data_IF_447478868051
#
_entry.id   IF_447478868051
#
_cell.length_a   1.000
_cell.length_b   1.000
_cell.length_c   1.000
_cell.angle_alpha   90.00
_cell.angle_beta   90.00
_cell.angle_gamma   90.00
#
_symmetry.space_group_name_H-M   'P 1'
#
loop_
_entity.id
_entity.type
_entity.pdbx_description
1 polymer ?
#
# COMPACT_ATOMS: atom_id res chain seq x y z
N UNK A 1 48.41 -31.59 -13.43
CA UNK A 1 48.06 -30.96 -12.79
C UNK A 1 46.18 -31.36 -12.83
N UNK A 2 45.88 -31.93 -11.81
CA UNK A 2 43.94 -32.90 -11.90
C UNK A 2 43.54 -31.60 -11.66
N UNK A 3 42.52 -30.79 -12.97
CA UNK A 3 41.46 -29.63 -12.83
C UNK A 3 40.48 -30.18 -11.87
N UNK A 4 40.31 -29.85 -10.56
CA UNK A 4 39.25 -29.98 -9.46
C UNK A 4 37.77 -29.71 -10.29
N UNK A 5 36.99 -30.22 -10.14
CA UNK A 5 35.62 -29.74 -10.49
C UNK A 5 34.85 -28.83 -9.76
N UNK A 6 34.36 -28.25 -10.58
CA UNK A 6 33.59 -26.33 -10.00
C UNK A 6 32.71 -26.75 -8.67
N UNK A 7 32.73 -25.93 -7.64
CA UNK A 7 31.82 -26.35 -6.15
C UNK A 7 30.12 -26.01 -6.72
N UNK A 8 29.98 -26.63 -6.87
CA UNK A 8 28.15 -27.00 -7.21
C UNK A 8 27.68 -25.55 -6.17
N UNK A 9 28.04 -25.84 -5.02
CA UNK A 9 27.47 -24.54 -3.49
C UNK A 9 28.27 -23.19 -4.07
N UNK A 10 29.68 -22.99 -4.76
CA UNK A 10 29.99 -21.80 -4.76
C UNK A 10 29.49 -21.01 -6.23
N UNK A 11 28.75 -22.33 -6.31
CA UNK A 11 27.86 -22.21 -7.85
C UNK A 11 27.14 -21.21 -7.77
N UNK A 12 26.54 -21.60 -6.50
CA UNK A 12 24.77 -20.99 -6.38
C UNK A 12 25.21 -19.91 -5.24
N UNK A 13 26.72 -19.29 -5.36
CA UNK A 13 27.54 -17.75 -4.56
C UNK A 13 27.63 -18.08 -3.33
N UNK A 14 27.47 -19.20 -2.63
CA UNK A 14 28.76 -18.97 -1.14
C UNK A 14 28.94 -20.99 -1.12
N UNK A 15 29.98 -21.18 -0.81
CA UNK A 15 30.32 -22.10 0.03
C UNK A 15 30.95 -22.55 1.19
N UNK A 16 30.20 -23.36 2.48
CA UNK A 16 30.07 -23.05 3.51
C UNK A 16 31.74 -23.78 4.66
N UNK A 17 32.07 -24.25 3.58
CA UNK A 17 33.13 -25.26 3.77
C UNK A 17 34.37 -23.71 3.37
N UNK A 18 33.91 -23.12 2.98
CA UNK A 18 35.46 -22.66 2.25
C UNK A 18 36.73 -23.47 1.64
N UNK A 19 37.70 -22.75 2.20
CA UNK A 19 38.69 -23.38 2.34
C UNK A 19 39.14 -25.11 2.11
N UNK A 20 38.26 -25.56 3.27
CA UNK A 20 38.78 -26.82 3.52
C UNK A 20 37.38 -27.30 2.06
N UNK A 21 37.00 -26.81 1.56
CA UNK A 21 36.23 -27.67 -0.08
C UNK A 21 37.17 -28.40 -0.70
N UNK A 22 36.58 -29.60 -1.11
CA UNK A 22 37.67 -30.43 -2.15
C UNK A 22 37.01 -30.37 -3.65
N UNK A 23 36.64 -29.50 -4.22
CA UNK A 23 36.09 -28.88 -5.07
C UNK A 23 36.63 -27.42 -5.20
N UNK A 24 36.62 -26.78 -6.37
CA UNK A 24 37.75 -25.80 -7.01
C UNK A 24 36.89 -24.48 -7.45
N UNK A 25 36.96 -23.78 -6.00
CA UNK A 25 36.56 -22.25 -6.07
C UNK A 25 37.34 -21.44 -6.90
N UNK A 26 38.35 -21.78 -7.82
CA UNK A 26 38.95 -20.68 -8.51
C UNK A 26 38.19 -20.27 -9.79
N UNK A 27 37.76 -19.53 -9.58
CA UNK A 27 36.63 -19.21 -11.05
C UNK A 27 37.69 -19.35 -12.47
N UNK A 28 39.00 -18.91 -12.65
CA UNK A 28 39.80 -18.94 -13.33
C UNK A 28 39.88 -20.89 -14.21
N UNK A 29 39.67 -21.29 -13.18
CA UNK A 29 39.98 -22.91 -13.17
C UNK A 29 38.43 -23.36 -14.30
N UNK A 30 37.52 -22.90 -13.99
CA UNK A 30 36.23 -23.42 -13.99
C UNK A 30 35.59 -23.11 -15.78
N UNK A 31 35.51 -23.96 -15.98
CA UNK A 31 34.74 -24.11 -17.29
C UNK A 31 33.56 -23.02 -18.18
N UNK A 32 33.26 -22.57 -19.07
CA UNK A 32 32.64 -21.41 -19.55
C UNK A 32 31.31 -21.64 -19.11
N UNK A 33 30.18 -23.00 -19.05
CA UNK A 33 29.49 -23.17 -18.65
C UNK A 33 28.98 -23.06 -17.29
N UNK A 34 29.72 -23.19 -16.32
CA UNK A 34 29.99 -23.07 -14.85
C UNK A 34 30.03 -21.04 -14.75
N UNK A 35 30.64 -20.86 -15.10
CA UNK A 35 30.69 -19.43 -14.39
C UNK A 35 29.21 -19.04 -15.87
N UNK A 36 29.33 -19.41 -16.60
CA UNK A 36 27.38 -18.61 -17.33
C UNK A 36 26.33 -19.22 -16.06
N UNK A 37 26.45 -20.38 -15.59
CA UNK A 37 25.42 -20.75 -14.53
C UNK A 37 25.76 -19.41 -12.74
N UNK A 38 26.78 -19.35 -12.64
CA UNK A 38 26.90 -18.64 -11.67
C UNK A 38 26.62 -17.11 -12.17
N UNK A 39 27.05 -16.78 -12.93
CA UNK A 39 26.56 -15.38 -13.64
C UNK A 39 24.79 -15.43 -13.25
N UNK A 40 24.54 -16.02 -13.65
CA UNK A 40 22.62 -15.68 -13.75
C UNK A 40 22.62 -16.40 -12.46
N UNK A 41 23.10 -16.72 -11.81
CA UNK A 41 22.26 -17.16 -9.98
C UNK A 41 22.43 -15.82 -9.20
N UNK A 42 23.69 -15.20 -9.58
CA UNK A 42 23.77 -13.68 -9.09
C UNK A 42 22.87 -12.64 -9.48
N UNK A 43 23.19 -12.66 -10.91
CA UNK A 43 22.10 -11.92 -11.24
C UNK A 43 20.05 -11.75 -10.96
N UNK A 44 20.13 -13.18 -10.84
CA UNK A 44 18.69 -13.47 -10.29
C UNK A 44 18.46 -13.12 -8.90
N UNK A 45 19.55 -13.27 -8.15
CA UNK A 45 19.98 -12.36 -6.74
C UNK A 45 19.63 -10.96 -6.81
N UNK A 46 20.50 -10.47 -7.64
CA UNK A 46 20.53 -9.00 -7.84
C UNK A 46 18.95 -8.07 -7.93
N UNK A 47 18.59 -9.35 -9.15
CA UNK A 47 17.39 -8.62 -9.79
C UNK A 47 15.96 -8.65 -8.46
N UNK A 48 15.97 -9.85 -7.81
CA UNK A 48 15.14 -10.24 -6.67
C UNK A 48 15.58 -8.91 -5.26
N UNK A 49 16.58 -8.54 -5.26
CA UNK A 49 17.42 -7.79 -4.44
C UNK A 49 16.29 -6.06 -4.51
N UNK A 50 16.89 -6.04 -6.11
CA UNK A 50 16.30 -4.73 -6.66
C UNK A 50 14.67 -4.55 -6.57
N UNK A 51 14.18 -5.44 -6.73
CA UNK A 51 12.92 -5.74 -7.01
C UNK A 51 11.91 -5.32 -5.38
N UNK A 52 12.59 -5.61 -4.41
CA UNK A 52 12.30 -5.81 -3.21
C UNK A 52 12.70 -4.25 -2.61
N UNK A 53 13.55 -3.70 -3.16
CA UNK A 53 13.94 -2.57 -2.73
C UNK A 53 12.93 -1.41 -4.16
N UNK A 54 12.62 -1.71 -4.76
CA UNK A 54 11.81 -0.46 -5.18
C UNK A 54 10.19 -0.52 -4.82
N UNK A 55 9.87 -2.02 -4.48
CA UNK A 55 8.86 -2.15 -3.52
C UNK A 55 8.88 -1.22 -2.45
N UNK A 56 9.94 -1.24 -1.13
CA UNK A 56 10.31 -0.74 -0.64
C UNK A 56 9.99 1.02 -0.61
N UNK A 57 11.23 0.93 -1.69
CA UNK A 57 10.63 2.88 -1.91
C UNK A 57 9.28 3.27 -2.83
N UNK A 58 8.73 2.15 -3.17
CA UNK A 58 7.93 2.74 -3.83
C UNK A 58 6.58 3.02 -2.61
N UNK A 59 6.88 2.45 -1.71
CA UNK A 59 5.73 2.42 -0.13
C UNK A 59 6.23 3.56 0.23
N UNK A 60 7.63 3.85 0.56
CA UNK A 60 8.20 5.52 1.20
C UNK A 60 8.11 6.37 0.51
N UNK A 61 7.78 6.30 -1.01
CA UNK A 61 7.82 7.76 -1.97
C UNK A 61 5.97 8.06 -1.96
N UNK A 62 5.63 6.57 -1.97
CA UNK A 62 3.83 6.90 -1.94
C UNK A 62 3.39 7.32 -0.77
N UNK A 63 3.89 7.31 0.01
CA UNK A 63 3.31 7.54 1.29
C UNK A 63 3.81 9.24 1.76
N UNK A 64 5.40 9.40 1.38
CA UNK A 64 5.61 10.76 1.20
C UNK A 64 5.13 11.70 0.39
N UNK A 65 4.41 11.26 -0.54
CA UNK A 65 4.44 11.96 -2.24
C UNK A 65 2.63 12.70 -1.67
N UNK A 66 1.97 11.31 -1.17
CA UNK A 66 0.36 11.59 -0.17
C UNK A 66 0.31 12.48 0.55
N UNK A 67 1.51 12.48 1.58
CA UNK A 67 1.48 13.30 2.54
C UNK A 67 1.86 14.80 2.21
N UNK A 68 2.67 15.37 0.87
CA UNK A 68 3.46 16.59 0.16
C UNK A 68 2.30 17.24 -0.42
N UNK A 69 1.51 16.54 -1.49
CA UNK A 69 1.21 17.15 -2.49
C UNK A 69 -0.05 17.41 -2.90
N UNK A 70 -0.86 15.98 -2.70
CA UNK A 70 -2.04 15.99 -2.91
C UNK A 70 -2.97 15.34 -2.13
N UNK A 71 -2.52 14.92 -0.65
CA UNK A 71 -3.54 15.34 0.47
C UNK A 71 -3.85 16.57 0.64
N UNK A 72 -2.95 17.80 0.85
CA UNK A 72 -2.87 18.68 1.27
C UNK A 72 -4.03 19.72 -0.04
N UNK A 73 -3.77 19.35 -0.90
CA UNK A 73 -4.56 20.20 -2.03
C UNK A 73 -6.11 19.17 -2.57
N UNK A 74 -6.33 17.97 -2.28
CA UNK A 74 -7.62 17.79 -2.15
C UNK A 74 -8.10 16.60 -1.54
N UNK A 75 -7.43 16.56 -0.37
CA UNK A 75 -8.03 15.64 0.64
C UNK A 75 -8.18 14.10 0.13
N UNK A 76 -8.11 13.22 1.45
CA UNK A 76 -8.35 11.38 0.93
C UNK A 76 -9.40 11.43 -0.04
N UNK A 77 -10.39 12.40 0.39
CA UNK A 77 -11.90 11.74 -0.99
C UNK A 77 -11.08 12.08 -2.39
N UNK A 78 -10.81 13.47 -2.41
CA UNK A 78 -10.61 14.23 -3.67
C UNK A 78 -9.58 13.18 -4.69
N UNK A 79 -8.76 12.51 -3.55
CA UNK A 79 -7.61 11.88 -4.31
C UNK A 79 -8.16 10.62 -5.20
N UNK A 80 -9.00 9.93 -4.46
CA UNK A 80 -9.99 8.29 -4.27
C UNK A 80 -10.17 9.23 -5.85
N UNK A 81 -10.89 10.39 -5.95
CA UNK A 81 -12.67 10.46 -6.89
C UNK A 81 -11.44 10.60 -7.68
N UNK A 82 -10.44 11.47 -7.79
CA UNK A 82 -9.30 11.45 -9.16
C UNK A 82 -8.93 10.51 -9.96
N UNK A 83 -8.37 9.48 -8.86
CA UNK A 83 -8.15 7.95 -9.51
C UNK A 83 -8.98 7.13 -10.85
N UNK A 84 -10.69 7.11 -9.65
CA UNK A 84 -11.71 6.83 -10.56
C UNK A 84 -11.32 7.33 -11.30
N UNK A 85 -11.63 8.46 -11.70
CA UNK A 85 -11.57 9.12 -13.33
C UNK A 85 -10.34 9.56 -14.11
N UNK A 86 -9.57 8.88 -13.71
CA UNK A 86 -8.60 8.99 -14.16
C UNK A 86 -7.97 10.51 -14.13
N UNK A 87 -7.88 11.29 -13.65
CA UNK A 87 -7.72 12.35 -13.43
C UNK A 87 -6.41 13.02 -12.53
N UNK A 88 -5.58 13.69 -12.98
CA UNK A 88 -4.69 14.21 -12.41
C UNK A 88 -3.17 13.36 -12.12
N UNK A 89 -3.27 11.91 -12.79
CA UNK A 89 -1.97 11.24 -12.62
C UNK A 89 -2.18 10.68 -11.50
N UNK A 90 -3.02 10.44 -10.89
CA UNK A 90 -3.23 9.47 -9.25
C UNK A 90 -2.82 8.15 -9.85
N UNK A 91 -1.37 7.71 -8.63
CA UNK A 91 -0.88 6.57 -9.45
C UNK A 91 -1.72 5.48 -8.37
N UNK A 92 -1.47 4.69 -8.70
CA UNK A 92 -2.36 3.00 -8.13
C UNK A 92 -2.27 3.12 -6.59
N UNK A 93 -0.73 3.41 -6.61
CA UNK A 93 -0.54 3.23 -4.84
C UNK A 93 -1.03 4.35 -3.70
N UNK A 94 -0.96 5.80 -4.43
CA UNK A 94 -1.34 6.77 -3.93
C UNK A 94 -2.71 6.85 -3.40
N UNK A 95 -3.46 5.75 -4.55
CA UNK A 95 -4.95 5.36 -4.24
C UNK A 95 -5.36 4.23 -2.98
N UNK A 96 -4.28 3.23 -2.79
CA UNK A 96 -4.61 2.20 -2.46
C UNK A 96 -4.50 2.93 -0.42
N UNK A 97 -3.22 3.98 -0.86
CA UNK A 97 -2.67 4.69 0.98
C UNK A 97 -4.16 5.53 1.20
N UNK A 98 -4.41 6.58 0.20
CA UNK A 98 -5.96 6.86 0.81
C UNK A 98 -6.76 6.31 0.99
N UNK A 99 -7.41 5.06 0.05
CA UNK A 99 -8.43 3.99 0.43
C UNK A 99 -7.91 3.85 2.48
N UNK A 100 -6.51 3.57 2.77
CA UNK A 100 -6.37 2.47 3.73
C UNK A 100 -6.52 3.83 5.12
N UNK A 101 -6.71 5.51 4.37
CA UNK A 101 -6.81 6.26 5.57
C UNK A 101 -8.16 6.25 5.59
N UNK A 102 -9.14 6.50 4.39
CA UNK A 102 -10.74 6.53 4.73
C UNK A 102 -11.44 5.30 5.31
N UNK A 103 -10.58 4.09 5.24
CA UNK A 103 -11.25 3.19 5.74
C UNK A 103 -10.75 3.23 7.32
N UNK A 104 -10.31 3.96 8.00
CA UNK A 104 -9.67 4.39 9.71
C UNK A 104 -10.48 5.24 9.78
N UNK A 105 -11.30 6.12 9.02
CA UNK A 105 -12.43 7.13 9.21
C UNK A 105 -13.41 6.53 9.61
N UNK A 106 -13.81 5.53 8.36
CA UNK A 106 -15.13 4.61 8.90
C UNK A 106 -15.52 4.42 10.09
N UNK A 107 -16.33 4.02 10.50
CA UNK A 107 -16.94 3.15 11.83
C UNK A 107 -17.56 1.78 11.03
N UNK A 108 -17.04 0.96 11.16
CA UNK A 108 -17.85 -0.84 10.71
C UNK A 108 -19.88 -0.53 11.42
N UNK A 109 -19.60 -0.53 12.81
CA UNK A 109 -20.77 -0.48 13.22
C UNK A 109 -22.01 0.66 12.53
N UNK A 110 -21.76 1.83 11.98
CA UNK A 110 -22.63 2.43 11.13
C UNK A 110 -22.79 1.89 9.77
N UNK A 111 -21.89 1.16 9.31
CA UNK A 111 -22.13 0.42 8.18
C UNK A 111 -23.00 -0.87 8.23
N UNK A 112 -22.94 -1.56 9.18
CA UNK A 112 -23.48 -2.32 9.68
C UNK A 112 -25.54 -1.66 9.30
N UNK A 113 -25.44 -0.90 10.62
CA UNK A 113 -26.83 -0.45 10.34
C UNK A 113 -27.65 -0.38 8.79
N UNK A 114 -26.69 0.60 8.01
CA UNK A 114 -26.76 0.62 6.64
C UNK A 114 -27.37 -0.85 6.11
N UNK A 115 -26.34 -2.01 5.99
CA UNK A 115 -26.49 -3.19 5.72
C UNK A 115 -27.98 -3.82 5.96
N UNK A 116 -28.04 -3.74 7.58
CA UNK A 116 -29.27 -4.60 8.47
C UNK A 116 -30.75 -3.89 7.91
N UNK A 117 -30.42 -2.70 7.41
CA UNK A 117 -31.88 -1.78 6.60
C UNK A 117 -32.04 -2.43 5.39
N UNK A 118 -31.17 -3.03 4.71
CA UNK A 118 -31.27 -3.30 3.15
C UNK A 118 -32.22 -4.43 3.66
N UNK A 119 -32.60 -5.19 2.12
CA UNK A 119 -33.15 -6.87 2.11
C UNK A 119 -32.03 -7.95 1.98
N UNK A 120 -32.46 -8.08 2.67
CA UNK A 120 -30.94 -9.58 2.95
C UNK A 120 -30.11 -10.70 1.49
N UNK A 121 -30.84 -10.43 0.39
CA UNK A 121 -30.16 -10.80 -0.93
C UNK A 121 -29.64 -9.67 -1.77
N UNK A 122 -30.22 -8.57 -1.08
CA UNK A 122 -29.31 -7.39 -2.13
C UNK A 122 -27.88 -7.15 -2.30
N UNK A 123 -27.89 -6.94 -3.82
CA UNK A 123 -26.32 -6.65 -4.24
C UNK A 123 -25.32 -5.92 -3.12
N UNK A 124 -26.42 -4.64 -2.69
CA UNK A 124 -25.33 -3.96 -1.47
C UNK A 124 -25.15 -4.41 -0.60
N UNK A 125 -25.59 -5.47 -0.06
CA UNK A 125 -25.46 -6.34 1.58
C UNK A 125 -24.05 -7.10 1.22
N UNK A 126 -23.59 -7.77 0.28
CA UNK A 126 -22.33 -8.18 -0.41
C UNK A 126 -21.29 -7.01 -0.44
N UNK A 127 -21.67 -5.72 -0.85
CA UNK A 127 -20.97 -4.51 -0.30
C UNK A 127 -20.11 -3.93 0.32
N UNK A 128 -21.58 -3.81 1.46
CA UNK A 128 -21.41 -3.24 2.74
C UNK A 128 -20.18 -4.50 3.70
N UNK A 129 -20.47 -6.21 3.79
CA UNK A 129 -19.86 -6.83 3.78
C UNK A 129 -18.40 -6.95 3.54
N UNK A 130 -18.22 -6.46 2.17
CA UNK A 130 -17.06 -6.53 1.45
C UNK A 130 -16.04 -5.10 2.62
N UNK A 131 -16.98 -4.44 2.42
CA UNK A 131 -16.19 -2.83 3.28
C UNK A 131 -16.01 -3.14 4.66
N UNK A 132 -16.93 -3.52 5.44
CA UNK A 132 -16.61 -3.96 6.44
C UNK A 132 -15.02 -5.15 7.12
N UNK A 133 -15.13 -5.68 5.83
CA UNK A 133 -13.96 -6.68 6.17
C UNK A 133 -13.09 -5.86 5.81
N UNK A 134 -12.57 -4.97 4.79
CA UNK A 134 -11.41 -4.22 4.80
C UNK A 134 -11.15 -3.45 5.57
N UNK A 135 -12.55 -2.88 6.63
CA UNK A 135 -11.99 -1.93 7.71
C UNK A 135 -11.69 -2.90 8.83
N UNK A 136 -12.19 -4.13 9.11
CA UNK A 136 -11.52 -4.79 10.15
C UNK A 136 -10.21 -5.07 10.11
N UNK A 137 -9.78 -5.57 8.21
CA UNK A 137 -8.58 -5.88 8.17
C UNK A 137 -7.26 -4.44 8.29
N UNK A 138 -7.79 -3.56 8.17
CA UNK A 138 -7.03 -2.27 8.36
C UNK A 138 -6.84 -1.66 9.65
N UNK A 139 -7.72 -2.15 10.53
CA UNK A 139 -7.10 -2.23 11.68
C UNK A 139 -6.01 -2.48 12.30
N UNK A 140 -6.77 -3.81 11.85
CA UNK A 140 -5.45 -5.15 12.55
C UNK A 140 -4.42 -4.35 12.33
N UNK A 141 -4.04 -4.41 10.25
CA UNK A 141 -3.17 -4.06 9.79
C UNK A 141 -2.77 -3.16 8.59
N UNK A 142 -2.73 -1.75 8.73
CA UNK A 142 -3.50 -1.14 7.70
C UNK A 142 -1.99 -1.41 6.18
N UNK A 143 -0.85 -1.74 6.70
CA UNK A 143 0.04 -2.31 5.41
C UNK A 143 -0.11 -3.56 4.74
N UNK A 144 -1.01 -4.18 5.63
CA UNK A 144 -0.96 -5.64 4.69
C UNK A 144 -2.80 -5.06 4.48
N UNK A 145 -3.40 -4.19 4.33
CA UNK A 145 -4.67 -3.98 3.39
C UNK A 145 -3.85 -3.18 2.48
N UNK A 146 -3.06 -2.32 2.69
CA UNK A 146 -2.70 -1.59 1.30
C UNK A 146 -2.35 -2.53 0.38
N UNK A 147 -1.49 -3.82 0.80
CA UNK A 147 -0.20 -4.51 0.56
C UNK A 147 -1.99 -5.28 -0.59
N UNK A 148 -3.06 -5.36 0.08
CA UNK A 148 -3.94 -6.49 -0.81
C UNK A 148 -4.68 -5.70 -1.60
N UNK A 149 -4.64 -4.19 -1.50
CA UNK A 149 -5.44 -3.38 -2.55
C UNK A 149 -4.80 -3.14 -3.96
N UNK A 150 -3.34 -3.24 -3.40
CA UNK A 150 -1.96 -2.84 -4.49
C UNK A 150 -2.34 -4.29 -5.48
N UNK A 151 -2.76 -5.61 -4.97
CA UNK A 151 -2.72 -6.66 -5.94
C UNK A 151 -4.13 -6.67 -6.53
N UNK A 152 -5.26 -5.96 -6.65
CA UNK A 152 -6.32 -5.91 -7.19
C UNK A 152 -6.19 -5.44 -8.49
N UNK A 153 -7.07 -6.02 -9.76
CA UNK A 153 -6.87 -5.23 -10.50
C UNK A 153 -7.31 -4.09 -10.31
N UNK A 154 -6.86 -2.93 -11.61
CA UNK A 154 -7.28 -1.74 -11.38
C UNK A 154 -8.92 -1.46 -11.72
N UNK A 155 -9.59 -2.33 -12.42
CA UNK A 155 -10.81 -2.31 -12.61
C UNK A 155 -11.41 -2.41 -11.26
N UNK A 156 -11.48 -3.64 -10.69
CA UNK A 156 -12.13 -3.86 -9.11
C UNK A 156 -11.37 -2.97 -8.01
N UNK A 157 -10.28 -2.41 -8.38
CA UNK A 157 -9.89 -1.59 -7.02
C UNK A 157 -10.82 -0.33 -7.34
N UNK A 158 -11.24 0.25 -8.16
CA UNK A 158 -11.67 1.43 -8.95
C UNK A 158 -13.03 1.34 -8.59
N UNK A 159 -13.91 -0.17 -8.79
CA UNK A 159 -14.83 -0.35 -8.17
C UNK A 159 -15.40 -0.02 -6.42
N UNK A 160 -14.40 -1.29 -6.11
CA UNK A 160 -13.96 -0.58 -4.33
C UNK A 160 -14.05 0.19 -3.94
N UNK A 161 -13.03 1.24 -4.12
CA UNK A 161 -13.29 2.71 -3.91
C UNK A 161 -14.54 3.38 -3.77
N UNK A 162 -15.11 3.30 -5.46
CA UNK A 162 -16.32 3.93 -5.14
C UNK A 162 -17.07 3.61 -4.43
N UNK A 163 -17.68 2.12 -4.34
CA UNK A 163 -18.06 1.66 -3.44
C UNK A 163 -18.43 2.39 -1.94
N UNK A 164 -16.89 2.30 -1.39
CA UNK A 164 -16.73 2.80 -0.11
C UNK A 164 -17.11 4.30 -0.23
N UNK A 165 -16.48 4.71 -1.34
CA UNK A 165 -17.37 6.74 -1.44
C UNK A 165 -18.74 6.45 -0.98
N UNK A 166 -19.34 5.85 -1.64
CA UNK A 166 -20.70 5.87 -2.02
C UNK A 166 -21.68 5.72 -0.42
N UNK A 167 -20.84 4.89 0.10
CA UNK A 167 -20.71 4.20 1.57
C UNK A 167 -20.59 5.48 2.75
N UNK A 168 -19.46 6.23 2.20
CA UNK A 168 -18.50 7.53 3.29
C UNK A 168 -20.05 8.94 3.37
N UNK A 169 -20.46 8.65 2.13
CA UNK A 169 -21.33 9.93 1.42
C UNK A 169 -22.25 9.80 2.33
N UNK A 170 -22.78 8.17 2.34
CA UNK A 170 -24.21 7.92 2.60
C UNK A 170 -24.30 8.13 4.42
N UNK A 171 -23.15 7.79 5.00
CA UNK A 171 -23.18 8.29 6.25
C UNK A 171 -22.94 9.03 7.10
N UNK A 172 -22.00 10.14 6.03
CA UNK A 172 -21.85 11.60 6.28
C UNK A 172 -23.09 12.28 6.29
N UNK A 173 -24.03 12.29 5.02
CA UNK A 173 -25.35 12.78 5.17
C UNK A 173 -26.23 12.42 6.49
N UNK A 174 -26.16 11.39 6.75
CA UNK A 174 -26.98 10.79 8.09
C UNK A 174 -26.98 11.35 9.18
N UNK A 175 -25.45 11.34 9.37
CA UNK A 175 -24.87 12.15 10.94
C UNK A 175 -23.79 13.06 10.50
N UNK A 176 -24.66 14.36 9.90
CA UNK A 176 -24.50 15.60 9.92
C UNK A 176 -23.59 16.01 11.27
N UNK A 177 -22.09 15.71 11.54
CA UNK A 177 -21.30 16.18 12.76
C UNK A 177 -21.15 17.57 13.10
N UNK A 178 -21.97 18.31 13.87
CA UNK A 178 -22.22 19.85 14.29
C UNK A 178 -20.45 20.28 14.46
N UNK A 179 -20.90 20.96 13.14
CA UNK A 179 -19.08 21.63 12.67
C UNK A 179 -19.15 22.63 14.54
N UNK A 180 -18.52 22.63 14.91
CA UNK A 180 -18.52 23.47 16.76
C UNK A 180 -17.13 24.62 15.91
N UNK A 181 -17.82 25.40 14.82
CA UNK A 181 -17.10 26.81 15.10
C UNK A 181 -17.16 27.39 16.34
N UNK A 182 -15.60 27.58 16.90
CA UNK A 182 -15.30 28.30 18.11
C UNK A 182 -15.31 29.33 17.71
N UNK A 183 -16.21 30.78 17.64
CA UNK A 183 -15.77 31.89 17.49
C UNK A 183 -15.38 32.53 18.82
N UNK A 184 -14.02 32.20 19.20
CA UNK A 184 -13.55 32.79 20.04
C UNK A 184 -12.78 34.36 19.66
N UNK A 185 -14.55 35.24 19.75
CA UNK A 185 -13.68 37.10 19.63
C UNK A 185 -13.60 37.40 21.04
N UNK A 186 -12.41 37.55 20.74
CA UNK A 186 -11.78 38.15 22.54
C UNK A 186 -11.92 39.69 22.26
N UNK A 187 -12.73 40.31 22.44
CA UNK A 187 -12.56 41.87 22.48
C UNK A 187 -11.55 42.40 23.43
N UNK A 188 -10.41 42.49 22.99
CA UNK A 188 -9.63 43.47 23.95
C UNK A 188 -9.93 44.75 23.88
N UNK A 189 -10.46 44.87 25.09
CA UNK A 189 -10.89 46.62 25.90
C UNK A 189 -9.27 47.16 25.80
N UNK A 190 -9.06 48.11 25.31
CA UNK A 190 -8.11 49.20 25.64
C UNK A 190 -9.06 50.39 26.41
N UNK A 191 -8.04 50.58 27.81
CA UNK A 191 -8.35 51.03 28.70
C UNK A 191 -6.82 52.16 28.46
N UNK A 192 -7.12 52.98 28.41
CA UNK A 192 -6.84 54.22 28.58
C UNK A 192 -7.04 55.47 29.88
N UNK A 193 -6.42 55.39 30.67
CA UNK A 193 -6.59 56.65 31.54
C UNK A 193 -5.28 57.15 32.43
N UNK A 194 -4.89 58.62 31.46
CA UNK A 194 -4.24 59.52 32.12
C UNK A 194 -2.51 59.01 32.39
#
# INVERSE_FOLDING_TARGET
>A
MSRRNPCKFEXRGHCLNGKRCHFSHNYFEWPPHALLVRQNFMLNRILKSMDKSIDTLSEISGAAELDRTEEYALGVVGVLESYIGSINNITKQSACVAMSKLLTELNSDDIKKLRDNEEPNSPKVRVYNTVISYIESNRKNNKQTIHLLKRLPADVLKKTIKNTLDIHKSITINNPKESTVSDTNDHAKNNDTT
#
